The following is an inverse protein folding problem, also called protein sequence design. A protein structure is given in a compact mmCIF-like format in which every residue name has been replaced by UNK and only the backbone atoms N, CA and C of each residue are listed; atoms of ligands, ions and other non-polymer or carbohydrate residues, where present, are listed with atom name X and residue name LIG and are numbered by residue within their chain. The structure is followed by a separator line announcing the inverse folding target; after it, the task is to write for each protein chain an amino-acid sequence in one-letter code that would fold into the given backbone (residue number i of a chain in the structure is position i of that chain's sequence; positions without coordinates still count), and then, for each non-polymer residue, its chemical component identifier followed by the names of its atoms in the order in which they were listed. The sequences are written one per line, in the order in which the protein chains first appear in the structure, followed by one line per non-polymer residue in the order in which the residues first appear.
data_IF_173036608522
#
_entry.id   IF_173036608522
#
_cell.length_a   1.000
_cell.length_b   1.000
_cell.length_c   1.000
_cell.angle_alpha   90.00
_cell.angle_beta   90.00
_cell.angle_gamma   90.00
#
_symmetry.space_group_name_H-M   'P 1'
#
loop_
_entity.id
_entity.type
_entity.pdbx_description
1 polymer ?
#
# COMPACT_ATOMS: atom_id res chain seq x y z
N UNK A 1 4.56 50.54 26.89
CA UNK A 1 4.59 49.00 26.92
C UNK A 1 4.33 48.38 25.58
N UNK A 2 5.44 47.62 24.98
CA UNK A 2 4.97 46.97 23.85
C UNK A 2 4.36 45.66 23.81
N UNK A 3 3.26 45.62 23.10
CA UNK A 3 2.54 44.74 22.84
C UNK A 3 3.10 43.66 22.06
N UNK A 4 3.42 42.78 23.00
CA UNK A 4 4.55 41.57 21.67
C UNK A 4 3.16 40.63 21.52
N UNK A 5 3.43 40.91 19.99
CA UNK A 5 2.47 39.90 18.84
C UNK A 5 3.17 38.30 19.34
N UNK A 6 2.70 37.03 19.33
CA UNK A 6 3.19 35.84 18.99
C UNK A 6 3.34 35.72 17.59
N UNK A 7 4.44 36.27 17.20
CA UNK A 7 5.20 35.02 16.30
C UNK A 7 5.34 33.76 16.29
N UNK A 8 4.36 32.71 16.21
CA UNK A 8 4.76 31.37 15.68
C UNK A 8 6.26 31.34 14.97
N UNK A 9 6.90 31.40 15.19
CA UNK A 9 8.15 31.29 14.28
C UNK A 9 8.00 29.37 14.49
N UNK A 10 7.74 28.39 13.84
CA UNK A 10 7.46 27.14 13.89
C UNK A 10 9.26 26.80 12.98
N UNK A 11 9.99 26.48 14.30
CA UNK A 11 11.18 25.89 13.91
C UNK A 11 11.04 24.08 13.71
N UNK A 12 10.80 24.26 12.67
CA UNK A 12 10.82 22.82 11.85
C UNK A 12 12.57 21.88 12.51
N UNK A 13 12.10 21.54 13.70
CA UNK A 13 13.86 20.79 14.40
C UNK A 13 13.48 19.41 13.04
N UNK A 14 14.32 19.77 11.76
CA UNK A 14 14.44 18.58 10.99
C UNK A 14 15.66 18.27 11.66
N UNK A 15 15.89 17.55 12.84
CA UNK A 15 17.22 16.86 13.64
C UNK A 15 16.87 15.29 13.59
N UNK A 16 16.99 14.76 12.28
CA UNK A 16 17.18 12.89 12.05
C UNK A 16 16.83 12.91 11.12
N UNK A 17 16.31 13.41 10.28
CA UNK A 17 16.29 12.99 8.40
C UNK A 17 16.66 12.39 8.06
N UNK A 18 18.64 13.00 7.78
CA UNK A 18 19.42 13.12 7.12
C UNK A 18 20.53 11.81 7.33
N UNK A 19 20.29 11.07 8.65
CA UNK A 19 20.75 9.59 8.81
C UNK A 19 20.35 8.09 8.08
N UNK A 20 18.95 8.46 7.75
CA UNK A 20 18.02 7.00 7.84
C UNK A 20 18.00 6.97 6.01
N UNK A 21 18.47 7.40 5.08
CA UNK A 21 18.56 7.49 3.62
C UNK A 21 18.96 6.20 2.88
N UNK A 22 19.60 5.64 3.81
CA UNK A 22 20.52 4.53 3.59
C UNK A 22 19.66 3.20 2.54
N UNK A 23 18.36 3.10 2.87
CA UNK A 23 17.89 1.57 2.98
C UNK A 23 16.69 2.03 1.30
N UNK A 24 16.82 3.37 1.02
CA UNK A 24 15.69 2.77 -0.20
C UNK A 24 14.41 3.03 0.09
N UNK A 25 13.69 3.26 1.38
CA UNK A 25 12.30 2.96 1.59
C UNK A 25 11.71 4.03 1.72
N UNK A 26 10.41 4.51 1.22
CA UNK A 26 9.66 5.54 1.39
C UNK A 26 9.21 6.14 2.79
N UNK A 27 9.19 7.14 3.40
CA UNK A 27 8.53 6.95 4.91
C UNK A 27 7.61 8.46 4.55
N UNK A 28 6.59 8.29 5.61
CA UNK A 28 5.67 9.37 5.46
C UNK A 28 5.43 9.95 6.96
N UNK A 29 5.07 11.72 6.60
CA UNK A 29 5.12 12.44 7.46
C UNK A 29 3.68 13.09 7.73
N UNK A 30 3.05 12.31 8.82
CA UNK A 30 1.54 12.76 8.82
C UNK A 30 1.47 13.97 9.86
N UNK A 31 0.57 14.82 9.28
CA UNK A 31 -0.25 15.98 10.22
C UNK A 31 -1.46 15.83 10.67
N UNK A 32 -1.48 15.26 12.13
CA UNK A 32 -2.94 15.42 12.22
C UNK A 32 -3.47 15.94 12.96
N UNK A 33 -4.75 16.77 13.10
CA UNK A 33 -5.69 17.43 13.80
C UNK A 33 -6.63 17.14 14.60
N UNK A 34 -6.76 17.21 15.85
CA UNK A 34 -7.93 16.12 16.40
C UNK A 34 -8.37 16.91 17.65
N UNK A 35 -9.40 16.22 18.28
CA UNK A 35 -10.63 16.87 19.54
C UNK A 35 -10.48 15.31 20.35
N UNK A 36 -9.75 15.63 21.60
CA UNK A 36 -9.65 15.01 22.79
C UNK A 36 -11.13 14.97 23.44
N UNK A 37 -11.65 13.87 23.84
CA UNK A 37 -13.06 13.87 24.90
C UNK A 37 -12.35 12.86 25.94
N UNK A 38 -12.91 13.95 26.97
CA UNK A 38 -12.17 13.27 28.14
C UNK A 38 -12.74 13.56 29.53
N UNK A 39 -14.37 13.91 29.36
CA UNK A 39 -15.55 14.96 30.38
C UNK A 39 -15.00 16.11 29.92
N UNK A 40 -14.60 16.78 29.21
CA UNK A 40 -14.52 18.19 28.53
C UNK A 40 -13.78 18.08 27.01
N UNK A 41 -13.71 19.15 26.15
CA UNK A 41 -13.12 18.65 25.18
C UNK A 41 -11.76 19.61 24.85
N UNK A 42 -10.37 19.02 24.34
CA UNK A 42 -9.42 19.11 24.00
C UNK A 42 -8.69 19.16 22.95
N UNK A 43 -7.78 20.41 22.22
CA UNK A 43 -7.41 19.96 21.11
C UNK A 43 -6.14 19.44 21.03
N UNK A 44 -5.71 18.42 20.06
CA UNK A 44 -4.49 17.70 19.45
C UNK A 44 -4.21 18.12 18.35
N UNK A 45 -2.50 18.50 18.30
CA UNK A 45 -2.01 18.55 17.33
C UNK A 45 -0.89 17.62 17.08
N UNK A 46 -0.72 16.85 15.77
CA UNK A 46 0.16 15.97 16.28
C UNK A 46 1.53 15.80 14.82
N UNK A 47 2.40 15.67 15.10
CA UNK A 47 3.35 15.50 13.71
C UNK A 47 4.10 14.08 14.37
N UNK A 48 3.52 13.28 13.22
CA UNK A 48 3.90 11.73 13.47
C UNK A 48 5.10 11.18 11.94
N UNK A 49 5.96 10.89 12.11
CA UNK A 49 6.83 9.89 10.85
C UNK A 49 5.90 8.40 11.07
N UNK A 50 6.02 7.54 9.55
CA UNK A 50 5.99 5.91 9.78
C UNK A 50 7.03 5.35 8.75
N UNK A 51 7.43 4.42 9.07
CA UNK A 51 8.05 3.74 8.89
C UNK A 51 7.89 1.63 8.63
N UNK A 52 7.74 1.04 7.41
CA UNK A 52 7.89 -0.16 7.61
C UNK A 52 8.61 -0.90 8.08
N UNK A 53 8.59 -2.25 9.60
CA UNK A 53 9.29 -2.68 10.08
C UNK A 53 9.57 -4.17 9.14
N UNK A 54 8.06 -4.80 9.17
CA UNK A 54 7.93 -5.93 8.45
C UNK A 54 6.46 -7.09 8.31
N UNK A 55 5.83 -7.16 7.56
CA UNK A 55 4.57 -8.06 7.57
C UNK A 55 3.56 -7.24 7.59
N UNK A 56 3.01 -6.63 8.27
CA UNK A 56 1.75 -6.02 8.91
C UNK A 56 2.01 -4.66 9.73
N UNK A 57 3.05 -4.34 10.07
CA UNK A 57 3.65 -3.67 11.08
C UNK A 57 4.65 -2.72 10.31
N UNK A 58 4.21 -1.08 11.07
CA UNK A 58 5.32 -0.44 10.47
C UNK A 58 5.37 0.16 12.29
N UNK A 59 6.64 1.46 12.48
CA UNK A 59 6.67 2.10 13.41
C UNK A 59 6.88 3.64 13.22
N UNK A 60 6.52 4.12 14.25
CA UNK A 60 6.83 5.55 13.63
C UNK A 60 7.34 6.58 14.95
N UNK A 61 7.74 8.04 14.88
CA UNK A 61 8.36 8.78 15.91
C UNK A 61 6.69 9.74 16.03
N UNK A 62 6.24 10.36 16.95
CA UNK A 62 5.09 11.06 17.35
C UNK A 62 5.58 12.25 17.96
N UNK A 63 5.65 13.61 17.50
CA UNK A 63 5.22 14.56 18.59
C UNK A 63 3.71 14.97 18.54
N UNK A 64 3.44 15.65 20.20
CA UNK A 64 2.13 15.37 20.28
C UNK A 64 2.66 16.96 21.12
N UNK A 65 1.20 17.43 20.98
CA UNK A 65 0.75 18.56 21.76
C UNK A 65 -0.89 18.94 22.12
N UNK A 66 -0.97 18.47 23.32
CA UNK A 66 -2.69 17.94 23.53
C UNK A 66 -2.76 19.75 24.83
N UNK A 67 -3.31 20.42 23.91
CA UNK A 67 -4.07 21.69 24.57
C UNK A 67 -5.59 21.74 25.43
N UNK A 68 -5.33 21.38 26.79
CA UNK A 68 -6.92 21.42 27.04
C UNK A 68 -7.34 22.64 27.86
N UNK A 69 -8.84 23.01 27.16
CA UNK A 69 -9.79 24.42 27.74
C UNK A 69 -10.67 23.87 28.70
N UNK A 70 -10.18 24.26 29.99
CA UNK A 70 -10.90 24.20 30.86
C UNK A 70 -11.35 25.59 31.95
N UNK A 71 -12.58 26.11 31.41
CA UNK A 71 -13.10 26.96 32.34
C UNK A 71 -12.24 28.28 33.49
N UNK A 72 -11.12 28.04 33.16
CA UNK A 72 -9.92 29.37 33.37
C UNK A 72 -9.04 28.52 34.06
N UNK A 73 -8.55 27.15 33.30
CA UNK A 73 -6.97 26.84 33.91
C UNK A 73 -6.58 26.04 32.04
N UNK A 74 -5.50 27.07 31.61
CA UNK A 74 -4.64 26.38 30.53
C UNK A 74 -3.70 25.23 31.36
N UNK A 75 -4.04 23.85 30.87
CA UNK A 75 -3.00 22.96 30.89
C UNK A 75 -2.71 22.53 29.25
N UNK A 76 -1.63 22.17 29.42
CA UNK A 76 -0.91 21.54 28.26
C UNK A 76 0.21 20.01 28.09
N UNK A 77 -0.22 19.22 27.47
CA UNK A 77 0.58 18.11 27.01
C UNK A 77 1.79 18.24 26.15
N UNK A 78 2.85 18.66 25.84
CA UNK A 78 3.97 18.49 25.54
C UNK A 78 5.37 17.56 25.45
N UNK A 79 5.04 16.03 24.00
CA UNK A 79 5.82 15.06 24.02
C UNK A 79 5.97 14.42 22.75
N UNK A 80 7.20 13.44 23.19
CA UNK A 80 7.38 12.79 21.60
C UNK A 80 7.69 11.17 22.31
N UNK A 81 7.03 10.36 21.70
CA UNK A 81 7.10 8.58 22.08
C UNK A 81 7.16 7.89 20.51
N UNK A 82 7.19 6.77 20.58
CA UNK A 82 7.18 6.19 19.51
C UNK A 82 5.91 5.28 20.01
N UNK A 83 5.48 4.88 18.28
CA UNK A 83 4.09 4.41 17.69
C UNK A 83 4.52 3.18 17.07
N UNK A 84 3.44 1.75 17.45
CA UNK A 84 3.49 0.80 16.51
C UNK A 84 2.07 0.59 15.83
N UNK A 85 2.26 0.67 14.31
CA UNK A 85 0.88 0.36 13.66
C UNK A 85 0.58 -0.45 13.15
N UNK A 86 -0.78 -1.36 13.01
CA UNK A 86 -0.22 -2.58 12.15
C UNK A 86 -1.97 -2.25 10.80
N UNK A 87 -1.14 -2.78 9.80
CA UNK A 87 -2.07 -2.93 8.68
C UNK A 87 -2.52 -1.85 8.01
N UNK A 88 -1.44 -0.71 8.01
CA UNK A 88 -1.39 0.33 7.60
C UNK A 88 -0.70 0.55 6.42
N UNK A 89 -1.18 1.46 5.65
CA UNK A 89 -0.40 1.23 4.29
C UNK A 89 -0.67 0.04 3.41
N UNK A 90 -1.56 -1.06 3.29
CA UNK A 90 -2.14 -1.94 2.91
C UNK A 90 -3.03 -2.35 1.71
N UNK A 91 -3.27 -1.02 1.17
CA UNK A 91 -4.28 -0.85 -0.17
C UNK A 91 -4.63 0.56 0.18
N UNK A 92 -5.56 1.11 -1.37
CA UNK A 92 -5.59 1.89 -1.79
C UNK A 92 -6.28 3.35 -0.31
N UNK A 93 -7.24 1.78 0.41
CA UNK A 93 -8.48 2.30 1.76
C UNK A 93 -7.97 1.25 2.19
N UNK A 94 -8.05 1.43 3.32
CA UNK A 94 -7.57 0.42 4.26
C UNK A 94 -8.09 1.10 5.96
N UNK A 95 -8.52 0.11 6.85
CA UNK A 95 -8.48 0.09 8.42
C UNK A 95 -7.11 -0.07 8.85
N UNK A 96 -6.55 0.44 9.87
CA UNK A 96 -5.37 0.00 10.46
C UNK A 96 -5.34 0.46 11.97
N UNK A 97 -4.64 -0.03 13.06
CA UNK A 97 -4.19 -0.16 14.36
C UNK A 97 -3.05 0.24 14.68
N UNK A 98 -3.19 1.15 16.14
CA UNK A 98 -2.19 1.45 16.47
C UNK A 98 -1.91 1.80 17.96
N UNK A 99 -0.83 1.27 18.32
CA UNK A 99 -0.52 1.47 20.12
C UNK A 99 0.66 2.16 19.87
N UNK A 100 0.98 3.29 20.58
CA UNK A 100 2.17 3.92 21.12
C UNK A 100 2.56 4.17 22.77
N UNK A 101 3.75 4.83 23.08
CA UNK A 101 4.17 5.14 24.17
C UNK A 101 4.85 6.52 23.95
N UNK A 102 4.63 7.43 24.65
CA UNK A 102 4.96 9.32 24.45
C UNK A 102 5.27 9.39 26.54
N UNK A 103 6.60 10.28 25.89
CA UNK A 103 6.44 10.76 27.50
C UNK A 103 6.77 12.07 27.16
N UNK A 104 6.44 13.39 28.28
CA UNK A 104 6.67 14.14 27.93
C UNK A 104 6.16 15.09 29.47
N UNK A 105 6.25 16.62 29.16
CA UNK A 105 5.93 17.30 30.07
C UNK A 105 4.36 17.87 30.21
N UNK A 106 3.90 17.78 30.88
CA UNK A 106 2.30 18.29 31.42
C UNK A 106 2.53 19.32 32.47
N UNK A 107 1.90 20.77 31.77
CA UNK A 107 2.41 22.04 32.09
C UNK A 107 0.77 22.19 33.19
N UNK A 108 0.72 22.06 33.73
CA UNK A 108 -0.94 23.19 35.13
C UNK A 108 -0.04 24.40 34.89
N UNK A 109 -1.22 25.85 35.60
CA UNK A 109 -0.97 26.76 35.68
C UNK A 109 0.12 27.15 36.53
N UNK A 110 0.32 26.19 37.43
CA UNK A 110 1.32 26.19 38.71
C UNK A 110 2.80 25.18 38.42
N UNK A 111 2.56 23.92 37.60
CA UNK A 111 3.54 23.00 37.79
C UNK A 111 4.15 22.32 36.32
N UNK A 112 5.21 22.07 36.03
CA UNK A 112 5.48 20.79 35.05
C UNK A 112 5.98 19.43 35.86
N UNK A 113 5.26 18.59 35.09
CA UNK A 113 5.58 17.23 35.88
C UNK A 113 6.05 16.62 34.77
N UNK A 114 6.85 15.34 34.64
CA UNK A 114 6.79 14.58 33.86
C UNK A 114 5.62 13.68 33.26
N UNK A 115 5.16 13.81 32.42
CA UNK A 115 4.06 12.35 32.02
C UNK A 115 4.52 11.45 30.89
N UNK A 116 3.39 10.20 31.21
CA UNK A 116 3.10 9.26 30.12
C UNK A 116 1.99 9.46 29.53
N UNK A 117 2.25 8.82 28.20
CA UNK A 117 1.03 8.96 27.62
C UNK A 117 1.21 7.73 26.96
N UNK A 118 0.15 6.74 27.23
CA UNK A 118 -0.28 5.33 26.57
C UNK A 118 -1.68 6.14 25.41
N UNK A 119 -1.27 5.65 24.11
CA UNK A 119 -1.97 5.87 23.24
C UNK A 119 -2.59 4.01 22.48
N UNK A 120 -3.86 3.86 22.31
CA UNK A 120 -4.30 2.53 21.55
C UNK A 120 -5.44 3.12 20.67
N UNK A 121 -5.56 2.48 19.52
CA UNK A 121 -6.70 2.81 19.12
C UNK A 121 -6.76 1.94 17.23
N UNK A 122 -7.24 3.03 16.35
CA UNK A 122 -7.18 2.69 15.34
C UNK A 122 -7.97 3.62 14.22
N UNK A 123 -7.68 3.21 12.78
CA UNK A 123 -8.28 4.13 12.17
C UNK A 123 -8.41 3.69 10.59
N UNK A 124 -9.09 4.89 9.70
CA UNK A 124 -9.00 4.30 8.62
C UNK A 124 -7.98 5.72 7.47
N UNK A 125 -7.49 4.82 6.29
CA UNK A 125 -6.67 5.48 5.69
C UNK A 125 -7.21 5.35 4.22
N UNK A 126 -7.07 6.76 3.32
CA UNK A 126 -7.62 6.51 2.37
C UNK A 126 -6.62 7.62 1.06
N UNK A 127 -5.27 6.83 0.68
CA UNK A 127 -4.89 6.86 -0.38
C UNK A 127 -5.19 7.15 -1.68
N UNK A 128 -5.95 8.21 -2.06
CA UNK A 128 -5.93 8.41 -3.64
C UNK A 128 -4.66 8.08 -4.70
N UNK A 129 -3.83 8.85 -4.17
CA UNK A 129 -2.67 8.88 -5.13
C UNK A 129 -1.27 8.40 -3.98
N UNK A 130 -0.34 8.21 -4.69
CA UNK A 130 0.77 7.44 -4.00
C UNK A 130 1.51 7.94 -2.71
N UNK A 131 1.99 9.54 -3.26
CA UNK A 131 2.64 10.08 -2.43
C UNK A 131 1.93 11.10 -0.94
N UNK A 132 -0.06 10.90 -1.42
CA UNK A 132 -0.73 11.38 0.03
C UNK A 132 -1.35 10.47 0.43
N UNK A 133 -2.32 10.95 1.52
CA UNK A 133 -3.08 9.84 2.34
C UNK A 133 -4.17 10.99 3.05
N UNK A 134 -5.45 10.26 3.36
CA UNK A 134 -6.15 11.59 3.91
C UNK A 134 -6.60 10.05 5.60
N UNK A 135 -6.49 10.59 6.78
CA UNK A 135 -6.93 9.17 7.97
C UNK A 135 -7.81 9.65 8.63
N UNK A 136 -9.12 9.13 9.01
CA UNK A 136 -9.55 9.37 10.14
C UNK A 136 -9.60 8.46 11.62
N UNK A 137 -8.77 8.83 12.26
CA UNK A 137 -8.71 7.98 13.23
C UNK A 137 -9.42 8.08 14.83
N UNK A 138 -9.20 7.32 15.78
CA UNK A 138 -10.03 7.23 16.89
C UNK A 138 -9.35 6.44 18.01
N UNK A 139 -8.55 7.21 19.01
CA UNK A 139 -7.69 6.68 19.65
C UNK A 139 -8.40 6.72 21.56
N UNK A 140 -8.04 5.91 22.11
CA UNK A 140 -8.36 5.60 23.49
C UNK A 140 -6.35 6.04 24.36
N UNK A 141 -6.28 7.13 25.13
CA UNK A 141 -5.13 7.68 26.13
C UNK A 141 -5.58 7.79 27.17
N UNK A 142 -4.40 7.41 27.98
CA UNK A 142 -4.25 7.28 28.90
C UNK A 142 -2.54 7.92 29.57
N UNK A 143 -2.96 9.46 30.48
CA UNK A 143 -2.15 9.91 30.70
C UNK A 143 -2.05 9.75 32.49
N UNK A 144 -0.32 9.38 32.55
CA UNK A 144 0.05 9.21 34.10
C UNK A 144 0.99 10.53 34.41
N UNK A 145 0.68 10.74 35.50
CA UNK A 145 1.97 12.28 35.51
C UNK A 145 1.92 11.87 37.12
N UNK A 146 3.76 12.23 37.12
CA UNK A 146 4.64 12.11 38.26
C UNK A 146 5.77 11.30 38.13
N UNK A 147 6.65 11.17 38.86
CA UNK A 147 7.97 10.49 39.14
C UNK A 147 7.67 9.05 39.67
N UNK A 148 6.59 8.73 40.48
CA UNK A 148 5.96 7.38 41.13
C UNK A 148 5.70 6.75 40.20
N UNK A 149 5.27 6.35 39.08
CA UNK A 149 4.06 6.11 38.60
C UNK A 149 4.44 5.53 37.25
N UNK A 150 5.50 4.90 36.60
CA UNK A 150 5.59 4.30 34.97
C UNK A 150 4.72 3.24 35.12
N UNK A 151 4.14 3.08 36.02
CA UNK A 151 3.14 1.37 35.91
C UNK A 151 2.22 1.56 37.22
N UNK A 152 1.32 2.40 37.12
CA UNK A 152 0.78 2.83 38.97
C UNK A 152 -0.41 3.71 38.36
N UNK A 153 -1.68 3.27 37.82
CA UNK A 153 -2.61 4.50 37.83
C UNK A 153 -2.67 5.40 39.11
N UNK A 154 -2.27 6.72 39.14
CA UNK A 154 -2.82 7.17 40.25
C UNK A 154 -3.81 7.94 40.22
N UNK A 155 -4.58 8.48 41.42
CA UNK A 155 -5.88 9.10 41.20
C UNK A 155 -6.25 10.27 40.59
N UNK A 156 -4.19 11.05 39.75
CA UNK A 156 -4.45 11.50 38.90
C UNK A 156 -4.29 11.46 37.49
N UNK A 157 -4.56 10.28 37.12
CA UNK A 157 -4.36 9.69 35.59
C UNK A 157 -5.43 9.80 34.61
N UNK A 158 -5.32 10.88 33.71
CA UNK A 158 -6.33 10.77 33.18
C UNK A 158 -6.70 10.22 31.77
N UNK A 159 -7.60 9.77 31.46
CA UNK A 159 -8.34 8.62 30.37
C UNK A 159 -9.36 9.75 29.35
N UNK A 160 -9.36 9.10 28.26
CA UNK A 160 -10.25 9.49 27.35
C UNK A 160 -10.40 9.25 25.47
N UNK A 161 -10.93 9.30 24.98
CA UNK A 161 -11.13 9.13 23.46
C UNK A 161 -10.83 10.12 22.66
N UNK A 162 -9.78 10.26 21.79
CA UNK A 162 -9.38 11.49 20.96
C UNK A 162 -10.16 10.73 19.19
N UNK A 163 -10.60 11.63 18.52
CA UNK A 163 -10.98 11.36 17.33
C UNK A 163 -9.70 12.71 16.52
N UNK A 164 -9.59 12.40 15.68
CA UNK A 164 -8.73 13.07 14.77
C UNK A 164 -8.48 13.06 13.33
N UNK A 165 -8.91 13.51 12.69
CA UNK A 165 -8.32 13.95 10.56
C UNK A 165 -6.77 14.25 10.61
N UNK A 166 -6.04 13.13 9.58
CA UNK A 166 -4.64 13.37 9.26
C UNK A 166 -4.86 13.52 7.78
N UNK A 167 -4.04 14.17 7.72
CA UNK A 167 -3.26 14.50 6.20
C UNK A 167 -2.08 13.99 6.75
N UNK A 168 -1.34 12.76 5.36
CA UNK A 168 0.07 11.91 5.24
C UNK A 168 0.79 12.10 4.03
N UNK A 169 2.22 13.04 4.38
CA UNK A 169 2.88 12.54 2.62
C UNK A 169 3.75 11.88 3.08
N UNK A 170 4.29 11.00 1.57
CA UNK A 170 5.30 10.52 1.61
C UNK A 170 6.38 11.13 1.00
N UNK A 171 7.83 10.83 1.85
CA UNK A 171 8.96 12.23 1.09
C UNK A 171 10.02 10.81 0.73
N UNK A 172 10.41 10.97 -0.26
CA UNK A 172 11.56 9.53 -0.75
C UNK A 172 11.00 8.88 -1.91
N UNK A 173 12.01 7.82 -2.32
CA UNK A 173 11.26 7.30 -3.26
C UNK A 173 10.05 6.05 -2.60
N UNK A 174 9.06 6.57 -3.64
CA UNK A 174 7.48 5.57 -3.34
C UNK A 174 7.90 4.75 -3.54
N UNK A 175 8.31 3.54 -3.00
CA UNK A 175 8.46 2.16 -3.33
C UNK A 175 6.44 1.55 -3.29
N UNK A 176 6.25 1.40 -4.37
CA UNK A 176 4.97 0.59 -4.63
C UNK A 176 5.31 -0.69 -3.69
N UNK A 177 5.37 -0.63 -2.59
CA UNK A 177 5.57 -2.16 -1.78
C UNK A 177 4.00 -2.53 -1.39
N UNK A 178 3.35 -3.37 -2.48
CA UNK A 178 2.88 -4.60 -1.63
C UNK A 178 3.50 -5.64 -1.25
N UNK A 179 3.28 -5.04 -0.10
CA UNK A 179 4.14 -6.46 0.76
C UNK A 179 3.57 -7.63 0.40
N UNK A 180 4.87 -8.92 0.55
CA UNK A 180 4.12 -10.35 0.50
C UNK A 180 3.08 -10.57 1.15
N UNK A 181 1.92 -11.36 1.14
CA UNK A 181 1.22 -11.87 1.64
C UNK A 181 1.68 -13.20 2.43
N UNK A 182 1.35 -12.93 4.09
CA UNK A 182 1.13 -14.25 4.31
C UNK A 182 0.73 -15.47 4.03
N UNK A 183 1.19 -16.25 3.60
CA UNK A 183 0.32 -17.79 2.94
C UNK A 183 -1.10 -17.87 3.03
N UNK A 184 -1.69 -18.79 2.48
CA UNK A 184 -3.48 -18.22 2.61
C UNK A 184 -3.84 -19.14 3.24
N UNK A 185 -4.29 -18.61 4.41
CA UNK A 185 -5.67 -19.42 5.37
C UNK A 185 -6.86 -19.29 4.15
N UNK A 186 -6.95 -20.52 3.51
CA UNK A 186 -8.05 -20.79 3.20
C UNK A 186 -9.08 -20.12 3.50
N UNK A 187 -9.58 -18.96 2.45
CA UNK A 187 -11.04 -18.62 2.50
C UNK A 187 -11.42 -18.91 1.22
N UNK A 188 -12.64 -20.05 1.20
CA UNK A 188 -13.66 -19.93 0.42
C UNK A 188 -13.85 -18.97 -0.78
N UNK A 189 -13.57 -19.14 -2.26
CA UNK A 189 -13.98 -18.07 -3.12
C UNK A 189 -16.00 -17.66 -2.75
N UNK A 190 -16.34 -17.02 -3.34
CA UNK A 190 -18.06 -16.81 -3.41
C UNK A 190 -17.67 -17.92 -4.85
N UNK A 191 -18.67 -18.24 -4.67
CA UNK A 191 -19.06 -19.14 -6.54
C UNK A 191 -18.57 -18.23 -7.85
N UNK A 192 -17.90 -18.34 -8.25
CA UNK A 192 -17.49 -17.67 -9.67
C UNK A 192 -18.53 -17.79 -11.09
N UNK A 193 -19.37 -16.47 -11.18
CA UNK A 193 -19.81 -16.45 -12.61
C UNK A 193 -19.49 -17.55 -13.54
N UNK A 194 -20.27 -18.20 -14.34
CA UNK A 194 -19.79 -18.83 -15.47
C UNK A 194 -19.32 -18.21 -16.80
N UNK A 195 -17.90 -18.09 -17.16
CA UNK A 195 -17.17 -18.18 -18.07
C UNK A 195 -17.63 -17.80 -19.30
N UNK A 196 -18.79 -17.05 -20.00
CA UNK A 196 -18.71 -16.88 -21.56
C UNK A 196 -17.47 -17.42 -22.36
N UNK A 197 -17.38 -18.54 -22.33
CA UNK A 197 -16.09 -18.47 -23.60
C UNK A 197 -16.78 -18.33 -24.95
N UNK A 198 -16.98 -17.04 -25.59
CA UNK A 198 -17.40 -17.02 -27.03
C UNK A 198 -16.25 -16.65 -28.09
N UNK A 199 -16.35 -17.53 -28.89
CA UNK A 199 -15.52 -17.30 -30.14
C UNK A 199 -14.80 -18.87 -30.32
N UNK A 200 -14.91 -19.47 -31.49
CA UNK A 200 -14.70 -20.65 -32.14
C UNK A 200 -12.87 -20.32 -31.69
N UNK A 201 -12.15 -21.21 -30.98
CA UNK A 201 -10.93 -21.35 -30.67
C UNK A 201 -10.93 -22.78 -31.20
N UNK A 202 -9.87 -23.31 -32.18
CA UNK A 202 -9.66 -24.27 -32.90
C UNK A 202 -8.70 -25.11 -33.05
N UNK A 203 -8.07 -26.16 -32.51
CA UNK A 203 -6.70 -26.58 -32.77
C UNK A 203 -5.88 -26.41 -31.11
N UNK A 204 -4.62 -26.82 -31.31
CA UNK A 204 -3.48 -26.55 -30.19
C UNK A 204 -3.84 -25.12 -29.35
N UNK A 205 -3.76 -23.70 -30.13
CA UNK A 205 -3.92 -22.68 -29.32
C UNK A 205 -5.08 -22.63 -28.59
N UNK A 206 -6.35 -23.10 -28.57
CA UNK A 206 -7.29 -23.23 -27.35
C UNK A 206 -7.14 -23.96 -26.51
N UNK A 207 -6.44 -25.16 -26.64
CA UNK A 207 -6.09 -25.86 -25.20
C UNK A 207 -5.11 -25.01 -24.50
N UNK A 208 -4.40 -24.13 -25.29
CA UNK A 208 -2.87 -24.00 -24.70
C UNK A 208 -4.16 -22.42 -24.04
N UNK A 209 -4.83 -21.89 -24.69
CA UNK A 209 -5.29 -20.50 -23.81
C UNK A 209 -5.88 -20.95 -22.73
N UNK A 210 -7.00 -22.15 -22.82
CA UNK A 210 -7.65 -22.67 -21.68
C UNK A 210 -6.97 -23.35 -20.84
N UNK A 211 -5.93 -23.47 -20.87
CA UNK A 211 -4.79 -24.26 -19.50
C UNK A 211 -4.17 -22.72 -19.24
N UNK A 212 -4.03 -21.66 -19.61
CA UNK A 212 -3.55 -20.37 -19.08
C UNK A 212 -4.81 -20.16 -18.08
N UNK A 213 -6.08 -20.06 -19.02
CA UNK A 213 -7.07 -19.53 -18.05
C UNK A 213 -7.30 -20.24 -16.72
N UNK A 214 -7.36 -21.73 -16.91
CA UNK A 214 -7.13 -23.01 -15.64
C UNK A 214 -6.34 -22.37 -14.63
N UNK A 215 -4.90 -21.51 -14.56
CA UNK A 215 -4.56 -20.67 -13.90
C UNK A 215 -4.69 -19.30 -13.27
N UNK A 216 -6.12 -18.91 -13.55
CA UNK A 216 -6.67 -18.00 -13.05
C UNK A 216 -6.71 -17.69 -11.75
N UNK A 217 -6.27 -16.98 -11.26
CA UNK A 217 -6.32 -16.21 -9.61
C UNK A 217 -5.03 -17.15 -8.68
N UNK A 218 -4.21 -18.17 -9.82
CA UNK A 218 -3.01 -18.13 -9.20
C UNK A 218 -1.86 -17.37 -8.65
N UNK A 219 -1.37 -17.05 -7.80
CA UNK A 219 -0.67 -15.48 -6.97
C UNK A 219 0.62 -15.97 -8.23
N UNK A 220 1.08 -14.06 -7.79
CA UNK A 220 2.37 -14.30 -8.52
C UNK A 220 4.11 -14.21 -7.76
N UNK A 221 4.39 -15.06 -8.36
CA UNK A 221 5.64 -15.54 -7.54
C UNK A 221 7.05 -15.27 -8.79
N UNK A 222 7.63 -14.27 -8.35
CA UNK A 222 8.99 -13.93 -8.96
C UNK A 222 9.98 -15.29 -9.31
N UNK A 223 10.17 -15.78 -10.42
CA UNK A 223 10.72 -17.12 -10.77
C UNK A 223 9.67 -17.97 -11.03
N UNK A 224 8.44 -17.80 -10.61
CA UNK A 224 7.38 -18.78 -10.76
C UNK A 224 6.72 -19.52 -11.81
N UNK A 225 7.08 -21.18 -11.91
CA UNK A 225 6.86 -21.48 -13.58
C UNK A 225 6.10 -23.06 -12.98
N UNK A 226 5.00 -23.05 -12.34
CA UNK A 226 3.92 -23.85 -11.67
C UNK A 226 2.82 -23.45 -11.27
N UNK A 227 1.94 -24.38 -11.28
CA UNK A 227 0.45 -23.90 -10.64
C UNK A 227 0.53 -23.31 -8.88
N UNK A 228 1.53 -23.40 -8.19
CA UNK A 228 2.20 -22.70 -6.84
C UNK A 228 2.35 -21.38 -7.29
N UNK A 229 2.56 -20.81 -8.57
CA UNK A 229 2.60 -19.64 -8.05
C UNK A 229 3.17 -19.14 -9.95
N UNK A 230 2.83 -18.41 -10.39
CA UNK A 230 3.39 -17.81 -11.81
C UNK A 230 3.82 -16.32 -11.63
N UNK A 231 5.32 -16.18 -12.36
CA UNK A 231 5.30 -15.13 -12.79
C UNK A 231 5.01 -14.61 -14.51
N UNK A 232 4.94 -13.96 -14.92
CA UNK A 232 4.65 -13.02 -16.57
C UNK A 232 4.51 -14.21 -17.14
N UNK A 233 6.71 -14.27 -17.60
CA UNK A 233 6.83 -15.38 -18.36
C UNK A 233 6.65 -16.71 -18.11
N UNK A 234 6.68 -17.15 -16.47
CA UNK A 234 6.45 -18.95 -16.55
C UNK A 234 5.25 -18.88 -16.88
N UNK A 235 4.14 -17.76 -16.24
CA UNK A 235 2.40 -18.57 -16.45
C UNK A 235 2.64 -18.87 -18.23
N UNK A 236 3.13 -18.09 -19.41
CA UNK A 236 2.87 -18.32 -20.68
C UNK A 236 3.90 -19.58 -21.01
N UNK A 237 4.98 -19.77 -20.16
CA UNK A 237 6.13 -20.89 -20.53
C UNK A 237 5.17 -22.33 -19.94
N UNK A 238 4.48 -21.81 -19.04
CA UNK A 238 4.17 -23.22 -18.77
C UNK A 238 2.93 -23.36 -19.25
N UNK A 239 1.64 -22.83 -19.72
CA UNK A 239 1.03 -22.84 -20.57
C UNK A 239 0.80 -23.73 -21.65
N UNK A 240 2.34 -22.85 -22.35
CA UNK A 240 2.97 -23.76 -23.67
C UNK A 240 2.85 -25.35 -23.61
N UNK A 241 3.98 -24.91 -22.40
CA UNK A 241 4.54 -26.45 -21.91
C UNK A 241 3.88 -27.70 -21.87
N UNK A 242 2.48 -27.59 -21.08
CA UNK A 242 1.52 -28.20 -21.05
C UNK A 242 1.26 -29.48 -21.88
N UNK A 243 1.38 -28.57 -23.38
CA UNK A 243 1.46 -28.82 -24.58
C UNK A 243 2.57 -29.29 -25.69
N UNK A 244 3.53 -29.38 -24.82
CA UNK A 244 4.60 -29.77 -25.27
C UNK A 244 5.61 -28.92 -26.11
N UNK A 245 5.11 -27.41 -25.92
CA UNK A 245 6.00 -26.70 -26.96
C UNK A 245 6.88 -26.03 -26.03
N UNK A 246 7.66 -25.68 -26.15
CA UNK A 246 8.72 -25.07 -25.66
C UNK A 246 8.94 -23.64 -25.40
N UNK A 247 8.72 -22.83 -24.37
CA UNK A 247 8.83 -21.62 -24.72
C UNK A 247 10.10 -20.98 -23.57
N UNK A 248 10.90 -19.72 -24.33
CA UNK A 248 11.80 -19.31 -23.26
C UNK A 248 11.43 -19.03 -21.68
N UNK A 249 12.45 -19.11 -20.68
CA UNK A 249 12.20 -18.30 -19.50
C UNK A 249 11.96 -17.02 -19.25
N UNK A 250 12.42 -16.34 -19.98
CA UNK A 250 12.71 -14.88 -19.97
C UNK A 250 11.77 -14.07 -21.28
N UNK A 251 11.24 -13.05 -20.77
CA UNK A 251 10.27 -12.13 -21.32
C UNK A 251 10.69 -11.51 -22.69
N UNK A 252 12.02 -11.22 -22.20
CA UNK A 252 13.13 -10.52 -23.20
C UNK A 252 13.34 -11.76 -24.51
N UNK A 253 13.01 -12.94 -24.29
CA UNK A 253 13.77 -14.21 -25.34
C UNK A 253 12.28 -14.87 -25.66
N UNK A 254 11.30 -14.45 -25.02
CA UNK A 254 9.94 -14.59 -25.68
C UNK A 254 9.81 -13.51 -26.70
N UNK A 255 9.82 -12.29 -26.34
CA UNK A 255 10.15 -11.40 -27.44
C UNK A 255 10.52 -11.69 -28.47
N UNK A 256 11.18 -12.85 -28.75
CA UNK A 256 12.46 -13.27 -29.82
C UNK A 256 12.06 -14.23 -30.57
N UNK A 257 11.27 -15.08 -29.68
CA UNK A 257 10.38 -16.39 -30.19
C UNK A 257 9.19 -16.49 -31.09
N UNK A 258 9.29 -17.28 -31.90
CA UNK A 258 7.58 -17.47 -33.39
C UNK A 258 7.84 -16.32 -34.21
N UNK A 259 7.00 -16.13 -34.64
CA UNK A 259 6.80 -15.22 -35.62
C UNK A 259 6.22 -13.80 -35.25
N UNK A 260 6.89 -12.76 -35.24
CA UNK A 260 5.98 -11.49 -35.30
C UNK A 260 4.59 -11.15 -35.68
N UNK A 261 3.83 -10.81 -35.01
CA UNK A 261 2.97 -10.36 -35.52
C UNK A 261 2.54 -8.61 -35.49
N UNK A 262 1.99 -8.06 -36.01
CA UNK A 262 1.84 -6.16 -36.15
C UNK A 262 0.47 -5.97 -34.70
N UNK A 263 1.58 -5.05 -33.80
CA UNK A 263 0.90 -4.95 -32.70
C UNK A 263 -0.48 -4.08 -32.86
N UNK A 264 -1.72 -4.97 -33.59
CA UNK A 264 -2.99 -4.59 -33.46
C UNK A 264 -4.00 -5.28 -33.33
N UNK A 265 -4.98 -4.66 -32.69
CA UNK A 265 -6.02 -5.75 -32.08
C UNK A 265 -6.72 -6.68 -33.18
N UNK A 266 -6.41 -6.66 -34.66
CA UNK A 266 -7.18 -7.21 -35.32
C UNK A 266 -6.45 -7.93 -36.45
N UNK A 267 -5.01 -8.20 -35.61
CA UNK A 267 -4.02 -9.03 -36.41
C UNK A 267 -3.71 -10.12 -35.52
N UNK A 268 -4.28 -9.99 -33.67
CA UNK A 268 -4.44 -11.09 -32.98
C UNK A 268 -4.98 -12.09 -32.83
N UNK A 269 -4.59 -13.70 -32.75
CA UNK A 269 -5.01 -14.62 -32.41
C UNK A 269 -4.81 -15.14 -30.91
N UNK A 270 -6.02 -15.72 -30.53
CA UNK A 270 -5.88 -16.48 -29.07
C UNK A 270 -4.79 -17.20 -29.05
N UNK A 271 -4.14 -16.79 -28.10
CA UNK A 271 -2.29 -18.17 -27.74
C UNK A 271 -1.21 -16.83 -28.16
N UNK A 272 -1.22 -15.82 -29.23
CA UNK A 272 -0.53 -15.22 -29.64
C UNK A 272 -0.05 -13.88 -27.75
N UNK A 273 1.57 -14.40 -27.64
CA UNK A 273 2.46 -13.95 -26.61
C UNK A 273 1.95 -12.35 -26.99
N UNK A 274 1.92 -11.43 -25.81
CA UNK A 274 1.69 -9.67 -26.17
C UNK A 274 3.02 -9.54 -25.02
N UNK A 275 3.62 -8.58 -25.39
CA UNK A 275 4.99 -8.23 -25.01
C UNK A 275 4.54 -6.07 -24.56
N UNK A 276 5.24 -6.13 -23.18
CA UNK A 276 5.03 -5.06 -22.54
C UNK A 276 6.07 -4.17 -21.73
N UNK A 277 6.29 -2.89 -22.06
CA UNK A 277 7.22 -2.23 -21.41
C UNK A 277 6.79 -1.41 -19.92
N UNK A 278 7.82 -1.73 -19.03
CA UNK A 278 7.45 -0.37 -18.04
C UNK A 278 6.68 0.73 -18.01
N UNK A 279 7.91 1.29 -18.98
CA UNK A 279 7.59 2.63 -19.68
C UNK A 279 7.58 2.65 -21.12
N UNK A 280 6.51 3.59 -21.61
CA UNK A 280 5.89 3.67 -23.17
C UNK A 280 7.55 4.14 -23.45
N UNK A 281 7.73 3.32 -24.93
CA UNK A 281 9.25 3.45 -25.78
C UNK A 281 10.07 2.37 -25.41
N UNK A 282 10.23 1.71 -23.95
CA UNK A 282 10.68 0.87 -23.42
C UNK A 282 10.86 -0.56 -23.99
N UNK A 283 12.19 -1.16 -23.29
CA UNK A 283 12.23 -2.30 -24.06
C UNK A 283 11.34 -3.41 -23.15
N UNK A 284 11.25 -4.76 -23.57
CA UNK A 284 10.17 -5.76 -22.92
C UNK A 284 10.86 -5.83 -21.20
N UNK A 285 9.43 -5.74 -20.61
CA UNK A 285 9.80 -6.34 -18.92
C UNK A 285 8.25 -6.88 -18.68
N UNK A 286 7.54 -7.28 -19.58
CA UNK A 286 6.11 -8.10 -18.86
C UNK A 286 5.57 -8.76 -20.64
N UNK A 287 4.73 -9.79 -20.55
CA UNK A 287 4.30 -10.43 -21.09
C UNK A 287 2.58 -10.95 -20.76
N UNK A 288 2.07 -11.13 -21.83
CA UNK A 288 0.77 -12.00 -21.26
C UNK A 288 0.32 -12.90 -22.52
N UNK A 289 -0.84 -13.25 -22.43
CA UNK A 289 -1.14 -14.12 -23.90
C UNK A 289 -2.56 -14.09 -24.04
N UNK A 290 -2.86 -13.47 -25.18
CA UNK A 290 -4.24 -12.88 -25.81
C UNK A 290 -4.60 -14.40 -25.70
N UNK A 291 -6.52 -13.85 -25.27
CA UNK A 291 -7.46 -14.99 -25.16
C UNK A 291 -8.58 -14.64 -26.17
N UNK A 292 -8.74 -13.71 -26.92
CA UNK A 292 -9.83 -13.38 -27.73
C UNK A 292 -10.42 -12.12 -27.00
N UNK A 293 -11.52 -11.24 -28.00
CA UNK A 293 -12.32 -9.99 -27.50
C UNK A 293 -11.37 -8.99 -26.94
N UNK A 294 -10.47 -8.61 -27.56
CA UNK A 294 -9.33 -7.30 -26.47
C UNK A 294 -8.68 -7.57 -24.97
N UNK A 295 -8.78 -9.37 -24.47
CA UNK A 295 -8.71 -9.77 -23.76
C UNK A 295 -7.19 -10.29 -23.58
N UNK A 296 -6.55 -10.36 -22.71
CA UNK A 296 -5.48 -11.46 -22.57
C UNK A 296 -5.13 -11.49 -20.89
N UNK A 297 -4.63 -12.61 -20.56
CA UNK A 297 -4.15 -13.41 -19.91
C UNK A 297 -2.55 -13.04 -19.05
N UNK A 298 -2.57 -12.52 -17.96
CA UNK A 298 -1.02 -13.05 -17.78
C UNK A 298 -0.87 -12.72 -15.81
N UNK A 299 0.39 -13.31 -15.98
CA UNK A 299 0.33 -12.99 -14.14
C UNK A 299 1.15 -11.74 -13.64
N UNK A 300 0.42 -10.53 -12.84
CA UNK A 300 0.85 -9.50 -12.60
C UNK A 300 0.88 -9.95 -10.96
N UNK A 301 1.12 -8.46 -10.11
CA UNK A 301 1.38 -7.78 -9.05
C UNK A 301 0.21 -8.72 -8.10
N UNK A 302 -1.25 -8.94 -8.88
CA UNK A 302 -2.34 -9.46 -8.44
C UNK A 302 -2.63 -11.09 -8.70
N UNK A 303 -1.55 -11.48 -8.87
CA UNK A 303 -1.70 -13.32 -9.52
C UNK A 303 -2.17 -12.85 -10.91
N UNK A 304 -2.39 -14.44 -11.64
CA UNK A 304 -3.07 -14.47 -12.65
C UNK A 304 -4.56 -14.14 -12.92
N UNK A 305 -4.63 -12.95 -14.06
CA UNK A 305 -5.75 -12.12 -14.23
C UNK A 305 -6.01 -11.82 -15.67
N UNK A 306 -7.01 -11.67 -15.92
CA UNK A 306 -7.20 -10.70 -17.13
C UNK A 306 -7.38 -9.26 -17.12
N UNK A 307 -6.61 -8.96 -18.12
CA UNK A 307 -6.72 -7.00 -18.52
C UNK A 307 -7.19 -7.28 -19.88
N UNK A 308 -7.97 -5.79 -20.14
CA UNK A 308 -8.13 -5.49 -21.83
C UNK A 308 -6.98 -4.67 -22.65
N UNK A 309 -7.45 -4.65 -23.79
CA UNK A 309 -6.34 -4.39 -24.29
C UNK A 309 -7.07 -3.05 -25.07
N UNK A 310 -7.61 -2.23 -24.29
CA UNK A 310 -9.15 -1.01 -24.65
C UNK A 310 -8.25 0.34 -24.09
N UNK A 311 -8.24 1.02 -24.86
CA UNK A 311 -7.94 2.62 -24.38
C UNK A 311 -8.33 3.71 -24.03
N UNK A 312 -10.09 3.30 -24.07
CA UNK A 312 -11.22 3.61 -23.31
C UNK A 312 -11.42 3.06 -22.28
N UNK A 313 -10.76 1.90 -21.43
CA UNK A 313 -11.46 1.23 -20.43
C UNK A 313 -9.77 2.10 -19.43
N UNK A 314 -9.77 2.50 -18.75
CA UNK A 314 -9.00 3.14 -17.28
C UNK A 314 -7.44 2.25 -16.97
N UNK A 315 -8.12 0.70 -16.94
CA UNK A 315 -6.99 -0.49 -16.66
C UNK A 315 -6.59 -0.52 -17.76
N UNK A 316 -6.88 -0.67 -19.18
CA UNK A 316 -7.00 -0.92 -20.32
C UNK A 316 -5.75 0.18 -21.06
N UNK A 317 -6.25 1.55 -20.96
CA UNK A 317 -5.02 2.50 -21.12
C UNK A 317 -3.63 2.03 -21.15
N UNK A 318 -3.68 2.12 -19.51
CA UNK A 318 -2.22 1.07 -19.17
C UNK A 318 -1.57 0.59 -20.19
N UNK A 319 -1.95 -0.45 -20.75
CA UNK A 319 -1.55 -1.81 -21.33
C UNK A 319 -1.32 -1.26 -22.34
N UNK A 320 -2.10 -0.75 -23.28
CA UNK A 320 -2.00 0.26 -24.81
C UNK A 320 -1.00 0.80 -24.90
N UNK A 321 -0.72 1.45 -23.89
CA UNK A 321 0.72 2.62 -23.80
C UNK A 321 1.88 1.51 -23.52
N UNK A 322 2.01 1.06 -23.31
CA UNK A 322 3.14 -0.03 -23.19
C UNK A 322 3.30 -1.39 -23.85
N UNK A 323 2.08 -1.18 -24.68
CA UNK A 323 2.08 -2.35 -25.52
C UNK A 323 3.28 -2.45 -26.70
N UNK A 324 4.26 -3.32 -27.09
CA UNK A 324 5.57 -2.83 -27.80
C UNK A 324 5.74 -4.38 -28.41
N UNK A 325 4.80 -4.98 -28.87
CA UNK A 325 4.70 -6.34 -29.78
C UNK A 325 4.12 -7.00 -29.68
N UNK A 326 4.40 -8.39 -30.07
CA UNK A 326 3.39 -9.80 -30.33
C UNK A 326 4.21 -10.56 -30.61
N UNK A 327 4.07 -11.63 -30.56
CA UNK A 327 4.84 -13.31 -30.90
C UNK A 327 3.74 -14.08 -31.15
N UNK A 328 3.52 -14.73 -32.61
CA UNK A 328 3.00 -16.26 -32.65
C UNK A 328 3.55 -17.07 -32.79
N UNK A 329 3.82 -18.25 -31.57
CA UNK A 329 4.18 -19.68 -31.43
C UNK A 329 3.22 -20.68 -32.44
N UNK A 330 2.29 -20.69 -32.59
CA UNK A 330 1.38 -21.79 -33.20
C UNK A 330 0.20 -20.73 -33.79
N UNK A 331 0.30 -21.41 -35.45
CA UNK A 331 -0.60 -21.10 -36.43
C UNK A 331 -2.19 -21.53 -36.10
#
# INVERSE_FOLDING_TARGET
MPRLRPRIELFLLIAGVSQLSAQGRGRDVDVRYGRWYSGNQSKSYELRTDAPIAGIFSHGLAIQVLIHDNLGRHHAFYGAGWELHAFRRRSKFGPYALAGLSVGVSTDTSSQELAALWTLGGGVEWRPIPWAALGLETVYRLQDVGPRGFWRTTANSRDGIAASIGFSMTIGRSVDRRWPTPGPERTEQPPRPPLVIIGNITGSAADIVKTALDALGTPYVWGGTAANGFDCSGLVQWAYGQHGIRVPRMSRDQARAGSEVTPVVDALRPGDILLFAAQPGGGVTHVGMYVGEQTFIHSSNMGVKLSRLDGLDTDGAWWVTRWVGVRRIVQ
#
